data_IF_452015368058
#
_entry.id   IF_452015368058
#
_cell.length_a   1.000
_cell.length_b   1.000
_cell.length_c   1.000
_cell.angle_alpha   90.00
_cell.angle_beta   90.00
_cell.angle_gamma   90.00
#
_symmetry.space_group_name_H-M   'P 1'
#
loop_
_entity.id
_entity.type
_entity.pdbx_description
1 polymer ?
#
# COMPACT_ATOMS: atom_id res chain seq x y z
N UNK A 1 35.07 -34.21 -14.21
CA UNK A 1 35.19 -32.58 -13.43
C UNK A 1 34.20 -31.88 -13.97
N UNK A 2 33.20 -31.46 -13.89
CA UNK A 2 32.47 -31.09 -14.22
C UNK A 2 31.93 -29.40 -13.69
N UNK A 3 31.87 -28.28 -14.64
CA UNK A 3 31.86 -26.78 -14.03
C UNK A 3 30.08 -27.36 -13.63
N UNK A 4 29.48 -26.12 -12.96
CA UNK A 4 28.27 -25.98 -12.41
C UNK A 4 28.04 -24.84 -12.98
N UNK A 5 26.70 -25.15 -13.68
CA UNK A 5 26.02 -24.18 -14.69
C UNK A 5 25.37 -23.09 -13.66
N UNK A 6 25.61 -21.35 -13.95
CA UNK A 6 24.73 -20.56 -13.29
C UNK A 6 23.31 -20.44 -13.78
N UNK A 7 22.31 -20.52 -12.92
CA UNK A 7 21.21 -20.77 -13.06
C UNK A 7 20.96 -19.38 -13.00
N UNK A 8 19.57 -18.72 -14.15
CA UNK A 8 19.62 -17.44 -14.55
C UNK A 8 18.99 -17.13 -13.13
N UNK A 9 19.39 -15.88 -12.39
CA UNK A 9 18.29 -15.19 -12.02
C UNK A 9 17.55 -14.83 -12.27
N UNK A 10 16.01 -15.18 -12.11
CA UNK A 10 14.83 -14.26 -12.62
C UNK A 10 14.84 -12.85 -12.28
N UNK A 11 15.09 -12.02 -12.81
CA UNK A 11 15.15 -10.74 -12.45
C UNK A 11 13.82 -10.34 -12.91
N UNK A 12 13.03 -10.06 -12.13
CA UNK A 12 11.75 -9.67 -11.81
C UNK A 12 11.85 -7.65 -11.91
N UNK A 13 11.34 -7.54 -13.62
CA UNK A 13 11.26 -5.89 -13.34
C UNK A 13 10.23 -6.01 -13.06
N UNK A 14 10.30 -5.66 -11.39
CA UNK A 14 8.90 -4.62 -10.65
C UNK A 14 8.49 -3.27 -10.81
N UNK A 15 8.93 -2.88 -11.55
CA UNK A 15 8.34 -1.28 -12.30
C UNK A 15 7.29 -1.65 -13.30
N UNK A 16 8.17 -2.17 -14.59
CA UNK A 16 6.50 -2.20 -15.25
C UNK A 16 5.19 -2.84 -15.09
N UNK A 17 5.39 -3.92 -14.55
CA UNK A 17 4.44 -5.00 -14.40
C UNK A 17 3.02 -4.25 -13.46
N UNK A 18 3.79 -3.65 -12.01
CA UNK A 18 2.71 -2.97 -11.30
C UNK A 18 1.66 -2.03 -11.83
N UNK A 19 2.08 -1.15 -12.67
CA UNK A 19 1.64 0.36 -13.44
C UNK A 19 0.67 -0.47 -14.06
N UNK A 20 1.21 -1.25 -15.06
CA UNK A 20 -0.17 -2.24 -16.28
C UNK A 20 -1.34 -2.55 -15.21
N UNK A 21 -0.75 -3.45 -14.67
CA UNK A 21 -1.37 -4.14 -13.57
C UNK A 21 -2.79 -3.43 -12.59
N UNK A 22 -2.04 -2.26 -12.55
CA UNK A 22 -2.81 -0.86 -11.45
C UNK A 22 -4.12 -0.90 -12.65
N UNK A 23 -3.04 0.21 -13.87
CA UNK A 23 -3.95 0.33 -15.05
C UNK A 23 -5.28 -0.62 -15.79
N UNK A 24 -5.06 -2.13 -15.81
CA UNK A 24 -5.89 -2.77 -16.61
C UNK A 24 -7.05 -3.79 -15.64
N UNK A 25 -6.65 -3.43 -14.15
CA UNK A 25 -7.36 -4.79 -13.55
C UNK A 25 -7.36 -3.78 -11.79
N UNK A 26 -6.77 -3.43 -11.21
CA UNK A 26 -7.33 -2.51 -10.19
C UNK A 26 -8.50 -1.09 -10.31
N UNK A 27 -7.96 -0.40 -11.70
CA UNK A 27 -8.78 0.88 -11.60
C UNK A 27 -10.12 0.47 -11.92
N UNK A 28 -10.44 -0.91 -12.51
CA UNK A 28 -11.52 -1.37 -12.77
C UNK A 28 -12.16 -1.81 -12.25
N UNK A 29 -11.77 -2.08 -11.22
CA UNK A 29 -12.14 -2.88 -9.85
C UNK A 29 -12.78 -1.97 -8.57
N UNK A 30 -11.94 -0.94 -8.61
CA UNK A 30 -12.23 0.32 -7.70
C UNK A 30 -13.42 0.77 -8.60
N UNK A 31 -13.60 1.62 -9.42
CA UNK A 31 -14.84 1.83 -10.40
C UNK A 31 -16.03 0.68 -9.92
N UNK A 32 -15.74 -0.69 -9.99
CA UNK A 32 -16.80 -1.61 -9.89
C UNK A 32 -17.86 -1.54 -8.99
N UNK A 33 -16.36 -1.47 -7.50
CA UNK A 33 -16.80 -1.96 -6.18
C UNK A 33 -17.62 -0.43 -5.75
N UNK A 34 -16.71 0.43 -5.63
CA UNK A 34 -16.69 1.87 -5.39
C UNK A 34 -16.49 1.83 -3.77
N UNK A 35 -15.82 1.27 -2.96
CA UNK A 35 -15.38 0.73 -2.06
C UNK A 35 -15.58 2.19 -0.85
N UNK A 36 -15.73 2.23 0.26
CA UNK A 36 -15.77 3.43 0.93
C UNK A 36 -14.02 3.82 1.51
N UNK A 37 -13.75 2.49 1.73
CA UNK A 37 -12.05 2.24 2.41
C UNK A 37 -11.26 1.16 1.40
N UNK A 38 -10.70 2.04 0.92
CA UNK A 38 -9.27 1.16 0.05
C UNK A 38 -8.39 0.45 0.95
N UNK A 39 -7.69 -0.52 1.69
CA UNK A 39 -7.07 -0.57 2.36
C UNK A 39 -5.46 -1.49 1.34
N UNK A 40 -4.47 -0.82 1.73
CA UNK A 40 -2.99 -1.57 1.21
C UNK A 40 -1.85 -1.98 1.82
N UNK A 41 -1.54 -3.34 1.45
CA UNK A 41 -0.19 -4.26 2.34
C UNK A 41 0.47 -4.12 1.97
N UNK A 42 1.53 -3.56 2.19
CA UNK A 42 3.38 -3.90 1.95
C UNK A 42 3.74 -2.98 1.66
N UNK A 43 5.25 -2.65 1.00
CA UNK A 43 5.82 -1.56 0.14
C UNK A 43 6.14 -2.25 -1.35
N UNK A 44 4.74 -2.80 -1.83
CA UNK A 44 4.61 -3.00 -3.30
C UNK A 44 3.01 -2.37 -3.58
N UNK A 45 2.66 -2.56 -3.00
CA UNK A 45 0.91 -2.29 -2.83
C UNK A 45 0.39 -0.80 -2.75
N UNK A 46 1.45 0.31 -2.09
CA UNK A 46 1.05 1.17 -1.44
C UNK A 46 1.96 2.09 -2.66
N UNK A 47 2.78 1.65 -2.95
CA UNK A 47 3.57 2.63 -4.02
C UNK A 47 3.21 2.42 -5.34
N UNK A 48 2.64 1.66 -5.74
CA UNK A 48 1.38 0.80 -6.92
C UNK A 48 0.60 1.83 -6.79
N UNK A 49 -0.21 1.81 -5.95
CA UNK A 49 -1.59 3.28 -5.69
C UNK A 49 -1.36 4.32 -5.97
N UNK A 50 -0.07 4.79 -4.99
CA UNK A 50 0.07 5.86 -4.96
C UNK A 50 0.52 6.37 -6.06
N UNK A 51 1.49 5.91 -7.10
CA UNK A 51 1.61 6.72 -8.51
C UNK A 51 0.68 6.78 -9.12
N UNK A 52 -0.47 6.10 -8.90
CA UNK A 52 -1.34 6.32 -9.88
C UNK A 52 -2.64 7.08 -9.70
N UNK A 53 -2.74 7.53 -8.30
CA UNK A 53 -3.71 8.08 -7.75
C UNK A 53 -3.61 9.60 -6.89
N UNK A 54 -2.07 9.96 -6.85
CA UNK A 54 -1.80 10.85 -6.34
C UNK A 54 -2.56 11.10 -4.83
N UNK A 55 -2.60 10.14 -3.95
CA UNK A 55 -3.72 10.23 -2.33
C UNK A 55 -2.75 11.85 -1.84
N UNK A 56 -3.75 12.26 -1.11
CA UNK A 56 -3.90 13.41 -0.18
C UNK A 56 -3.77 13.13 1.20
N UNK A 57 -3.27 13.43 2.25
CA UNK A 57 -3.35 13.44 3.84
C UNK A 57 -4.27 13.83 4.44
N UNK A 58 -5.08 13.00 4.88
CA UNK A 58 -6.31 13.85 5.72
C UNK A 58 -6.02 14.21 7.22
N UNK A 59 -4.61 13.86 7.38
CA UNK A 59 -4.11 14.90 8.77
C UNK A 59 -2.95 15.00 8.44
N UNK A 60 -2.17 16.21 8.47
CA UNK A 60 -0.88 16.95 8.34
C UNK A 60 0.16 15.63 8.95
N UNK A 61 1.07 15.36 8.59
CA UNK A 61 2.20 14.24 9.26
C UNK A 61 3.48 14.49 8.56
N UNK A 62 4.66 14.21 9.29
CA UNK A 62 5.44 14.12 9.18
C UNK A 62 6.53 12.63 8.63
N UNK A 63 5.14 12.00 8.29
CA UNK A 63 6.10 10.83 7.49
C UNK A 63 6.58 10.85 6.46
N UNK A 64 6.89 9.84 5.94
CA UNK A 64 7.49 9.73 4.68
C UNK A 64 6.38 9.16 3.44
N UNK A 65 6.17 9.29 2.83
CA UNK A 65 4.76 8.92 2.04
C UNK A 65 5.84 7.26 1.15
N UNK A 66 6.97 7.61 1.06
CA UNK A 66 7.33 6.54 0.10
C UNK A 66 7.53 4.96 0.92
N UNK A 67 7.73 5.71 1.84
CA UNK A 67 7.81 4.15 3.06
C UNK A 67 6.84 3.69 3.60
N UNK A 68 6.56 2.78 3.80
CA UNK A 68 5.35 1.97 4.35
C UNK A 68 5.43 1.90 6.11
N UNK A 69 6.70 1.93 6.30
CA UNK A 69 6.91 1.39 7.81
C UNK A 69 6.20 2.74 8.58
N UNK A 70 6.59 3.92 7.30
CA UNK A 70 6.59 5.54 8.03
C UNK A 70 4.95 5.87 7.65
N UNK A 71 4.43 5.44 6.86
CA UNK A 71 2.84 5.85 6.38
C UNK A 71 1.86 4.87 6.94
N UNK A 72 2.02 3.58 7.56
CA UNK A 72 1.17 2.48 7.95
C UNK A 72 0.09 3.40 8.78
N UNK A 73 -1.05 3.52 8.51
CA UNK A 73 -2.00 3.74 9.58
C UNK A 73 -2.79 5.13 9.72
N UNK A 74 -1.84 6.21 8.52
CA UNK A 74 -2.05 6.88 8.02
C UNK A 74 -3.03 7.45 7.27
N UNK A 75 -3.98 7.71 7.09
CA UNK A 75 -5.09 7.99 6.37
C UNK A 75 -4.95 9.09 5.40
N UNK A 76 -5.48 8.19 3.80
CA UNK A 76 -5.47 9.18 2.67
C UNK A 76 -6.83 9.45 1.93
N UNK A 77 -7.13 10.17 1.29
CA UNK A 77 -8.02 10.22 0.35
C UNK A 77 -7.45 10.45 -1.66
N UNK A 78 -8.37 9.65 -1.71
CA UNK A 78 -8.02 9.50 -3.02
C UNK A 78 -9.19 10.36 -4.10
N UNK A 79 -9.10 10.85 -5.02
CA UNK A 79 -10.13 11.44 -5.51
C UNK A 79 -10.66 10.75 -7.28
N UNK A 80 -9.35 10.04 -7.78
CA UNK A 80 -9.38 9.46 -9.30
C UNK A 80 -8.73 8.10 -8.53
N UNK A 81 -9.33 6.92 -9.22
CA UNK A 81 -10.46 6.93 -10.24
C UNK A 81 -11.92 7.30 -9.18
N UNK A 82 -11.73 6.92 -7.91
CA UNK A 82 -13.29 6.90 -7.43
C UNK A 82 -12.87 7.90 -5.83
N UNK A 83 -14.01 8.37 -5.40
CA UNK A 83 -13.91 9.45 -3.92
C UNK A 83 -13.92 8.56 -3.19
N UNK A 84 -12.64 8.20 -2.41
CA UNK A 84 -12.74 7.29 -1.36
C UNK A 84 -11.56 7.84 -0.54
N UNK A 85 -11.28 6.45 0.71
CA UNK A 85 -10.02 6.61 1.69
C UNK A 85 -9.34 5.16 1.79
N UNK A 86 -7.92 5.80 1.57
CA UNK A 86 -7.08 4.85 1.60
C UNK A 86 -6.33 5.03 3.17
N UNK A 87 -6.06 3.37 3.32
CA UNK A 87 -5.24 3.28 4.65
C UNK A 87 -3.59 2.31 3.95
N UNK A 88 -3.01 2.71 4.19
CA UNK A 88 -1.61 2.06 3.71
C UNK A 88 -1.12 1.43 5.17
N UNK A 89 -1.05 0.12 5.34
CA UNK A 89 -0.61 -0.76 6.28
C UNK A 89 0.73 -1.63 6.04
N UNK A 90 1.63 -1.86 6.68
CA UNK A 90 2.72 -2.35 6.71
C UNK A 90 1.95 -4.00 6.57
N UNK A 91 2.59 -5.30 5.61
CA UNK A 91 2.03 -6.44 5.41
C UNK A 91 2.45 -7.16 6.84
N UNK A 92 1.78 -8.07 6.77
CA UNK A 92 2.71 -9.01 8.28
C UNK A 92 2.78 -10.12 7.47
N UNK A 93 4.21 -10.15 6.63
CA UNK A 93 4.42 -11.40 6.80
C UNK A 93 5.58 -11.90 8.08
N UNK A 94 6.11 -13.13 7.80
CA UNK A 94 7.16 -13.21 8.97
C UNK A 94 8.31 -12.43 9.05
N UNK A 95 8.87 -11.69 7.59
CA UNK A 95 9.79 -10.57 7.76
C UNK A 95 10.10 -9.67 8.31
N UNK A 96 8.40 -9.10 8.41
CA UNK A 96 8.34 -7.41 9.22
C UNK A 96 7.31 -7.77 10.28
N UNK A 97 6.80 -8.65 10.46
CA UNK A 97 5.64 -9.02 12.02
C UNK A 97 6.83 -8.79 13.41
N UNK A 98 7.93 -8.61 13.11
CA UNK A 98 8.95 -8.34 14.53
C UNK A 98 9.22 -6.71 14.46
N UNK A 99 9.17 -6.08 13.54
CA UNK A 99 9.99 -4.67 13.27
C UNK A 99 8.25 -3.69 13.87
N UNK A 100 7.20 -4.77 13.68
CA UNK A 100 6.26 -3.56 14.20
C UNK A 100 5.40 -4.00 14.98
N UNK A 101 5.40 -4.38 16.29
CA UNK A 101 4.69 -4.59 17.66
C UNK A 101 3.22 -4.75 17.59
N UNK A 102 2.84 -5.49 17.78
CA UNK A 102 0.92 -6.16 17.28
C UNK A 102 0.87 -4.77 18.06
N UNK A 103 0.59 -4.62 19.11
CA UNK A 103 -0.09 -3.34 19.90
C UNK A 103 0.23 -2.13 19.09
N UNK A 104 0.96 -1.39 18.24
CA UNK A 104 1.62 -0.43 17.74
C UNK A 104 0.63 -0.85 16.41
N UNK A 105 0.19 -1.75 16.00
CA UNK A 105 0.09 -2.25 14.64
C UNK A 105 -1.43 -1.67 14.54
N UNK A 106 -2.21 -2.69 15.49
CA UNK A 106 -3.72 -2.36 15.77
C UNK A 106 -3.71 -0.45 16.43
N UNK A 107 -2.98 -0.19 17.14
CA UNK A 107 -3.09 1.35 17.47
C UNK A 107 -3.16 1.98 16.80
N UNK A 108 -1.90 2.00 15.80
CA UNK A 108 -2.45 3.11 14.50
C UNK A 108 -3.89 2.69 13.16
N UNK A 109 -3.63 1.59 13.03
CA UNK A 109 -4.83 0.76 12.51
C UNK A 109 -6.57 1.71 13.37
N UNK A 110 -6.79 1.18 14.42
CA UNK A 110 -7.53 1.92 15.25
C UNK A 110 -7.97 3.35 15.13
N UNK A 111 -7.02 4.01 15.68
CA UNK A 111 -6.62 5.74 15.04
C UNK A 111 -7.13 6.12 14.06
N UNK A 112 -6.81 4.95 12.72
CA UNK A 112 -6.98 6.22 11.23
C UNK A 112 -8.93 5.30 11.09
N UNK A 113 -8.70 4.18 11.31
CA UNK A 113 -10.98 3.87 11.96
C UNK A 113 -11.54 4.99 12.23
N UNK A 114 -11.47 4.81 13.49
CA UNK A 114 -11.78 6.14 14.54
C UNK A 114 -12.41 7.50 13.52
N UNK A 115 -10.69 7.68 13.09
CA UNK A 115 -10.49 9.24 12.18
C UNK A 115 -11.80 9.32 10.94
N UNK A 116 -11.21 8.03 10.64
CA UNK A 116 -12.64 7.62 9.66
C UNK A 116 -13.99 7.99 9.80
N UNK A 117 -14.12 7.13 10.45
CA UNK A 117 -15.63 7.61 11.51
C UNK A 117 -16.18 9.16 11.72
N UNK A 118 -14.86 9.80 11.80
CA UNK A 118 -15.68 11.14 12.40
C UNK A 118 -15.88 12.36 10.68
N UNK A 119 -15.30 11.62 9.58
CA UNK A 119 -15.37 12.42 8.78
C UNK A 119 -16.87 12.09 7.99
#
# INVERSE_FOLDING_TARGET
MATPGTSPAIRTSSRVGSDASYQHLLERELRALDPDLVITFGGNAWPALRRSTAPELVVDTDADPESIMSIHGTLHRISDPIDTHVLPLAHMSGQVWWRFPPDEYISRLSEALELLERQ
#
